data_IF_570905063438
#
_entry.id   IF_570905063438
#
_cell.length_a   1.000
_cell.length_b   1.000
_cell.length_c   1.000
_cell.angle_alpha   90.00
_cell.angle_beta   90.00
_cell.angle_gamma   90.00
#
_symmetry.space_group_name_H-M   'P 1'
#
loop_
_entity.id
_entity.type
_entity.pdbx_description
1 polymer ?
2 polymer ?
3 polymer ?
4 polymer ?
5 non-polymer ?
6 non-polymer ?
7 non-polymer ?
8 non-polymer ?
9 non-polymer ?
10 non-polymer ?
11 non-polymer ?
12 water ?
#
loop_
_entity_poly.entity_id
_entity_poly.type
_entity_poly.pdbx_seq_one_letter_code
_entity_poly.pdbx_strand_id
2 'polydeoxyribonucleotide' '(DC)(DG)(DG)(DC)(DA)(DT)(DA)(DC)(DG)' ?
3 'polydeoxyribonucleotide' '(DC)(DG)(DT)(DA)(8OG)' ?
4 'polydeoxyribonucleotide' '(DG)(DC)(DC)(DG)' ?
#
# COMPACT_ATOMS: atom_id res chain seq x y z
N UNK A 11 3.47 -1.80 -27.97
CA UNK A 11 4.23 -0.68 -27.42
C UNK A 11 4.08 -0.57 -25.89
N UNK A 12 2.91 -0.95 -25.37
CA UNK A 12 2.67 -0.95 -23.93
C UNK A 12 2.81 -2.37 -23.42
N UNK A 13 3.78 -2.66 -22.53
CA UNK A 13 3.92 -4.02 -22.00
C UNK A 13 2.72 -4.36 -21.13
N UNK A 14 2.51 -5.66 -20.98
CA UNK A 14 1.31 -6.19 -20.34
C UNK A 14 1.41 -6.18 -18.82
N UNK A 15 2.61 -6.27 -18.25
CA UNK A 15 2.77 -6.28 -16.80
C UNK A 15 3.21 -4.89 -16.32
N UNK A 16 2.66 -4.45 -15.17
CA UNK A 16 3.03 -3.12 -14.70
C UNK A 16 4.50 -2.99 -14.34
N UNK A 17 5.15 -4.11 -14.00
CA UNK A 17 6.57 -4.07 -13.64
C UNK A 17 7.49 -3.81 -14.81
N UNK A 18 6.96 -3.86 -16.04
CA UNK A 18 7.72 -3.70 -17.27
C UNK A 18 7.69 -2.29 -17.81
N UNK A 19 7.09 -1.35 -17.12
CA UNK A 19 6.98 0.00 -17.65
C UNK A 19 7.05 0.99 -16.50
N UNK A 20 7.61 2.16 -16.73
CA UNK A 20 7.60 3.15 -15.68
C UNK A 20 6.21 3.70 -15.47
N UNK A 21 5.87 3.92 -14.22
CA UNK A 21 4.61 4.54 -13.86
C UNK A 21 4.90 5.66 -12.88
N UNK A 22 4.80 6.91 -13.29
CA UNK A 22 5.11 8.04 -12.40
C UNK A 22 3.94 8.32 -11.46
N UNK A 23 4.22 9.13 -10.44
CA UNK A 23 3.19 9.39 -9.43
C UNK A 23 2.07 10.26 -9.99
N UNK A 24 2.44 11.23 -10.79
CA UNK A 24 1.47 12.09 -11.48
C UNK A 24 1.56 11.82 -12.97
N UNK A 25 0.42 11.97 -13.65
CA UNK A 25 0.33 11.54 -15.04
C UNK A 25 -0.71 12.35 -15.79
N UNK A 26 -1.14 11.81 -16.94
CA UNK A 26 -1.90 12.55 -17.92
C UNK A 26 -3.29 12.02 -18.11
N UNK A 27 -3.72 11.11 -17.26
CA UNK A 27 -5.03 10.48 -17.41
C UNK A 27 -5.70 10.29 -16.07
N UNK A 28 -5.55 11.27 -15.19
CA UNK A 28 -5.98 11.15 -13.79
C UNK A 28 -7.45 10.82 -13.67
N UNK A 29 -8.31 11.57 -14.37
CA UNK A 29 -9.74 11.29 -14.26
C UNK A 29 -10.15 9.92 -14.74
N UNK A 30 -9.59 9.48 -15.86
CA UNK A 30 -9.93 8.16 -16.36
C UNK A 30 -9.48 7.08 -15.40
N UNK A 31 -8.26 7.17 -14.89
CA UNK A 31 -7.76 6.16 -13.96
C UNK A 31 -8.58 6.15 -12.67
N UNK A 32 -8.99 7.33 -12.19
CA UNK A 32 -9.76 7.37 -10.94
C UNK A 32 -11.10 6.65 -11.11
N UNK A 33 -11.73 6.79 -12.28
CA UNK A 33 -13.02 6.16 -12.52
C UNK A 33 -12.87 4.65 -12.56
N UNK A 34 -11.84 4.16 -13.24
CA UNK A 34 -11.62 2.72 -13.28
C UNK A 34 -11.30 2.17 -11.89
N UNK A 35 -10.59 2.94 -11.07
CA UNK A 35 -10.28 2.52 -9.71
C UNK A 35 -11.51 2.49 -8.81
N UNK A 36 -12.52 3.31 -9.04
CA UNK A 36 -13.79 3.16 -8.32
C UNK A 36 -14.40 1.80 -8.62
N UNK A 37 -14.42 1.40 -9.89
CA UNK A 37 -15.00 0.11 -10.23
C UNK A 37 -14.15 -1.04 -9.64
N UNK A 38 -12.83 -0.87 -9.60
CA UNK A 38 -11.99 -1.89 -8.98
C UNK A 38 -12.33 -2.03 -7.50
N UNK A 39 -12.43 -0.92 -6.82
CA UNK A 39 -12.74 -0.91 -5.38
C UNK A 39 -14.09 -1.56 -5.13
N UNK A 40 -15.10 -1.20 -5.92
CA UNK A 40 -16.42 -1.80 -5.78
C UNK A 40 -16.37 -3.29 -6.00
N UNK A 41 -15.60 -3.75 -6.99
CA UNK A 41 -15.46 -5.18 -7.21
C UNK A 41 -14.87 -5.87 -5.98
N UNK A 42 -13.89 -5.26 -5.34
CA UNK A 42 -13.34 -5.83 -4.12
C UNK A 42 -14.37 -5.94 -3.00
N UNK A 43 -15.22 -4.94 -2.87
CA UNK A 43 -16.21 -4.99 -1.81
C UNK A 43 -17.19 -6.13 -2.01
N UNK A 44 -17.39 -6.57 -3.26
CA UNK A 44 -18.26 -7.70 -3.56
C UNK A 44 -17.50 -9.03 -3.63
N UNK A 45 -16.22 -9.04 -3.33
CA UNK A 45 -15.38 -10.23 -3.36
C UNK A 45 -15.02 -10.70 -4.76
N UNK A 46 -15.12 -9.84 -5.76
CA UNK A 46 -14.75 -10.21 -7.13
C UNK A 46 -13.30 -9.78 -7.36
N UNK A 47 -12.39 -10.64 -6.93
CA UNK A 47 -10.97 -10.29 -7.02
C UNK A 47 -10.43 -10.26 -8.44
N UNK A 48 -10.98 -11.08 -9.33
CA UNK A 48 -10.51 -11.04 -10.71
C UNK A 48 -10.86 -9.72 -11.39
N UNK A 49 -12.12 -9.30 -11.24
CA UNK A 49 -12.54 -8.01 -11.79
C UNK A 49 -11.75 -6.87 -11.19
N UNK A 50 -11.55 -6.89 -9.87
CA UNK A 50 -10.73 -5.85 -9.23
C UNK A 50 -9.39 -5.76 -9.92
N UNK A 51 -8.75 -6.89 -10.15
CA UNK A 51 -7.42 -6.90 -10.73
C UNK A 51 -7.42 -6.32 -12.14
N UNK A 52 -8.39 -6.69 -12.97
CA UNK A 52 -8.48 -6.12 -14.32
C UNK A 52 -8.66 -4.62 -14.30
N UNK A 53 -9.58 -4.12 -13.46
CA UNK A 53 -9.81 -2.67 -13.46
C UNK A 53 -8.58 -1.95 -12.92
N UNK A 54 -7.93 -2.49 -11.90
CA UNK A 54 -6.68 -1.89 -11.43
C UNK A 54 -5.61 -1.87 -12.51
N UNK A 55 -5.48 -2.97 -13.25
CA UNK A 55 -4.49 -3.02 -14.32
C UNK A 55 -4.80 -2.04 -15.42
N UNK A 56 -6.08 -1.95 -15.82
CA UNK A 56 -6.46 -0.99 -16.85
C UNK A 56 -6.17 0.44 -16.39
N UNK A 57 -6.52 0.74 -15.15
CA UNK A 57 -6.21 2.08 -14.65
C UNK A 57 -4.72 2.35 -14.72
N UNK A 58 -3.92 1.36 -14.35
CA UNK A 58 -2.48 1.53 -14.31
C UNK A 58 -1.90 1.76 -15.71
N UNK A 59 -2.42 1.07 -16.71
CA UNK A 59 -1.98 1.33 -18.08
C UNK A 59 -2.13 2.79 -18.44
N UNK A 60 -3.25 3.41 -18.07
CA UNK A 60 -3.46 4.83 -18.37
C UNK A 60 -2.48 5.71 -17.64
N UNK A 61 -2.09 5.33 -16.41
CA UNK A 61 -1.10 6.10 -15.68
C UNK A 61 0.24 6.10 -16.41
N UNK A 62 0.53 5.05 -17.18
CA UNK A 62 1.83 4.86 -17.82
C UNK A 62 1.90 5.51 -19.19
N UNK A 63 0.77 6.06 -19.70
CA UNK A 63 0.81 6.63 -21.02
C UNK A 63 1.48 8.00 -21.02
N UNK A 64 2.05 8.40 -22.15
CA UNK A 64 2.82 9.64 -22.19
C UNK A 64 2.00 10.89 -22.38
N UNK A 65 0.70 10.76 -22.61
CA UNK A 65 -0.14 11.92 -22.88
C UNK A 65 -1.61 11.52 -22.68
N UNK A 66 -2.52 12.49 -22.65
CA UNK A 66 -3.93 12.16 -22.40
C UNK A 66 -4.55 11.32 -23.51
N UNK A 67 -5.41 10.40 -23.10
CA UNK A 67 -6.35 9.75 -24.02
C UNK A 67 -7.47 10.73 -24.31
N UNK A 68 -7.65 11.05 -25.59
CA UNK A 68 -8.69 11.95 -26.03
C UNK A 68 -9.70 11.30 -26.96
N UNK A 69 -9.40 10.13 -27.51
CA UNK A 69 -10.29 9.49 -28.47
C UNK A 69 -10.25 7.98 -28.19
N UNK A 70 -11.40 7.35 -28.40
CA UNK A 70 -11.53 5.93 -28.08
C UNK A 70 -10.53 5.08 -28.87
N UNK A 71 -10.19 5.53 -30.08
CA UNK A 71 -9.17 4.93 -30.94
C UNK A 71 -7.87 4.65 -30.22
N UNK A 72 -7.54 5.48 -29.22
CA UNK A 72 -6.25 5.40 -28.59
C UNK A 72 -6.16 4.22 -27.63
N UNK A 73 -7.28 3.54 -27.35
CA UNK A 73 -7.22 2.37 -26.49
C UNK A 73 -6.91 1.11 -27.26
N UNK A 74 -6.96 1.15 -28.59
CA UNK A 74 -6.79 -0.08 -29.35
C UNK A 74 -5.41 -0.67 -29.15
N UNK A 75 -5.38 -1.94 -28.82
CA UNK A 75 -4.12 -2.57 -28.57
C UNK A 75 -3.56 -2.36 -27.18
N UNK A 76 -4.18 -1.49 -26.33
CA UNK A 76 -3.63 -1.42 -24.98
C UNK A 76 -4.06 -2.64 -24.17
N UNK A 77 -3.15 -3.23 -23.43
CA UNK A 77 -3.51 -4.38 -22.62
C UNK A 77 -4.50 -4.00 -21.53
N UNK A 78 -5.38 -4.95 -21.22
CA UNK A 78 -6.36 -4.87 -20.13
C UNK A 78 -7.55 -3.98 -20.45
N UNK A 79 -7.65 -3.50 -21.69
CA UNK A 79 -8.82 -2.77 -22.19
C UNK A 79 -9.64 -3.67 -23.08
N UNK A 80 -10.78 -4.11 -22.56
CA UNK A 80 -11.75 -4.85 -23.30
C UNK A 80 -13.05 -4.08 -23.32
N UNK A 81 -14.15 -4.79 -23.57
CA UNK A 81 -15.41 -4.08 -23.77
C UNK A 81 -15.76 -3.20 -22.57
N UNK A 82 -15.62 -3.71 -21.35
CA UNK A 82 -16.13 -2.97 -20.20
C UNK A 82 -15.28 -1.74 -19.88
N UNK A 83 -13.98 -1.91 -19.74
CA UNK A 83 -13.13 -0.75 -19.44
C UNK A 83 -13.15 0.27 -20.58
N UNK A 84 -13.28 -0.20 -21.82
CA UNK A 84 -13.35 0.73 -22.95
C UNK A 84 -14.63 1.55 -22.91
N UNK A 85 -15.74 0.92 -22.51
CA UNK A 85 -17.00 1.63 -22.44
C UNK A 85 -16.94 2.72 -21.38
N UNK A 86 -16.30 2.42 -20.24
CA UNK A 86 -16.13 3.42 -19.18
C UNK A 86 -15.40 4.64 -19.73
N UNK A 87 -14.29 4.41 -20.41
CA UNK A 87 -13.52 5.51 -20.98
C UNK A 87 -14.34 6.26 -22.04
N UNK A 88 -15.04 5.51 -22.91
CA UNK A 88 -15.83 6.14 -23.96
C UNK A 88 -16.85 7.09 -23.37
N UNK A 89 -17.54 6.67 -22.30
CA UNK A 89 -18.55 7.52 -21.70
C UNK A 89 -17.93 8.76 -21.08
N UNK A 90 -16.79 8.61 -20.42
CA UNK A 90 -16.10 9.75 -19.84
C UNK A 90 -15.63 10.72 -20.92
N UNK A 91 -15.13 10.19 -22.05
CA UNK A 91 -14.72 11.10 -23.14
C UNK A 91 -15.91 11.82 -23.77
N UNK A 92 -17.06 11.14 -23.88
CA UNK A 92 -18.18 11.72 -24.60
C UNK A 92 -19.00 12.64 -23.70
N UNK A 93 -19.15 12.33 -22.41
CA UNK A 93 -20.08 13.03 -21.52
C UNK A 93 -19.43 13.55 -20.26
N UNK A 94 -18.20 13.18 -19.96
CA UNK A 94 -17.56 13.64 -18.75
C UNK A 94 -17.93 12.89 -17.50
N UNK A 95 -18.78 11.87 -17.61
CA UNK A 95 -19.18 11.02 -16.51
C UNK A 95 -19.52 9.66 -17.09
N UNK A 96 -19.36 8.63 -16.26
CA UNK A 96 -19.78 7.27 -16.60
C UNK A 96 -20.88 6.88 -15.64
N UNK A 97 -22.07 6.58 -16.19
CA UNK A 97 -23.24 6.32 -15.36
C UNK A 97 -23.01 5.19 -14.38
N UNK A 98 -22.32 4.13 -14.80
CA UNK A 98 -22.02 3.02 -13.87
C UNK A 98 -21.19 3.51 -12.69
N UNK A 99 -20.15 4.28 -12.96
CA UNK A 99 -19.29 4.80 -11.90
C UNK A 99 -20.11 5.67 -10.96
N UNK A 100 -20.95 6.56 -11.52
CA UNK A 100 -21.74 7.45 -10.67
C UNK A 100 -22.73 6.68 -9.83
N UNK A 101 -23.31 5.62 -10.38
CA UNK A 101 -24.23 4.78 -9.61
C UNK A 101 -23.50 4.11 -8.45
N UNK A 102 -22.28 3.64 -8.67
CA UNK A 102 -21.50 3.09 -7.57
C UNK A 102 -21.27 4.15 -6.51
N UNK A 103 -20.78 5.33 -6.93
CA UNK A 103 -20.41 6.36 -5.97
C UNK A 103 -21.58 6.70 -5.04
N UNK A 104 -22.78 6.77 -5.56
CA UNK A 104 -23.91 7.19 -4.74
C UNK A 104 -24.64 6.01 -4.09
N UNK A 105 -24.10 4.79 -4.20
CA UNK A 105 -24.79 3.67 -3.59
C UNK A 105 -24.45 3.55 -2.11
N UNK A 106 -25.49 3.20 -1.35
CA UNK A 106 -25.34 2.99 0.07
C UNK A 106 -24.36 1.85 0.36
N UNK A 107 -24.37 0.83 -0.48
CA UNK A 107 -23.44 -0.29 -0.28
C UNK A 107 -21.99 0.16 -0.43
N UNK A 108 -21.69 0.86 -1.52
CA UNK A 108 -20.31 1.30 -1.74
C UNK A 108 -19.88 2.27 -0.63
N UNK A 109 -20.75 3.23 -0.30
CA UNK A 109 -20.35 4.24 0.67
C UNK A 109 -20.10 3.61 2.03
N UNK A 110 -20.97 2.68 2.45
CA UNK A 110 -20.81 2.09 3.77
C UNK A 110 -19.64 1.13 3.80
N UNK A 111 -19.46 0.30 2.77
CA UNK A 111 -18.29 -0.58 2.72
C UNK A 111 -16.99 0.21 2.74
N UNK A 112 -16.94 1.32 2.00
CA UNK A 112 -15.73 2.14 2.02
C UNK A 112 -15.48 2.70 3.41
N UNK A 113 -16.53 3.24 4.05
CA UNK A 113 -16.39 3.77 5.40
C UNK A 113 -15.87 2.71 6.37
N UNK A 114 -16.50 1.53 6.36
CA UNK A 114 -16.13 0.52 7.36
C UNK A 114 -14.76 -0.08 7.09
N UNK A 115 -14.44 -0.37 5.83
CA UNK A 115 -13.12 -0.94 5.54
C UNK A 115 -11.98 0.04 5.79
N UNK A 116 -12.28 1.35 5.83
CA UNK A 116 -11.24 2.30 6.19
C UNK A 116 -10.82 2.18 7.63
N UNK A 117 -11.61 1.52 8.48
CA UNK A 117 -11.27 1.39 9.89
C UNK A 117 -10.13 0.39 10.03
N UNK A 118 -9.09 0.79 10.72
CA UNK A 118 -8.01 -0.14 11.07
C UNK A 118 -8.57 -1.27 11.92
N UNK A 119 -8.45 -2.51 11.42
CA UNK A 119 -8.99 -3.68 12.09
C UNK A 119 -10.24 -4.26 11.43
N UNK A 120 -10.75 -3.59 10.40
CA UNK A 120 -11.94 -4.01 9.68
C UNK A 120 -11.58 -4.25 8.24
N UNK A 121 -11.82 -5.48 7.75
CA UNK A 121 -11.64 -5.80 6.36
C UNK A 121 -12.99 -5.96 5.66
N UNK A 122 -12.93 -6.37 4.38
CA UNK A 122 -14.14 -6.53 3.59
C UNK A 122 -15.12 -7.49 4.27
N UNK A 123 -14.62 -8.63 4.75
CA UNK A 123 -15.56 -9.60 5.30
C UNK A 123 -16.26 -9.08 6.56
N UNK A 124 -15.53 -8.40 7.46
CA UNK A 124 -16.23 -7.85 8.62
C UNK A 124 -17.20 -6.75 8.19
N UNK A 125 -16.74 -5.85 7.32
CA UNK A 125 -17.59 -4.76 6.83
C UNK A 125 -18.86 -5.28 6.19
N UNK A 126 -18.74 -6.32 5.37
CA UNK A 126 -19.91 -6.89 4.73
C UNK A 126 -20.87 -7.52 5.74
N UNK A 127 -20.35 -8.22 6.75
CA UNK A 127 -21.21 -8.78 7.79
C UNK A 127 -21.97 -7.68 8.53
N UNK A 128 -21.28 -6.59 8.88
CA UNK A 128 -21.94 -5.49 9.57
C UNK A 128 -23.00 -4.85 8.67
N UNK A 129 -22.66 -4.64 7.40
CA UNK A 129 -23.63 -4.15 6.43
C UNK A 129 -24.86 -5.04 6.38
N UNK A 130 -24.67 -6.36 6.30
CA UNK A 130 -25.84 -7.23 6.24
C UNK A 130 -26.65 -7.17 7.51
N UNK A 131 -26.02 -6.86 8.65
CA UNK A 131 -26.74 -6.70 9.91
C UNK A 131 -27.49 -5.37 9.99
N UNK A 132 -27.30 -4.48 9.03
CA UNK A 132 -28.00 -3.21 9.02
C UNK A 132 -27.21 -2.04 9.53
N UNK A 133 -25.95 -2.23 9.90
CA UNK A 133 -25.16 -1.11 10.39
C UNK A 133 -24.68 -0.27 9.24
N UNK A 134 -24.61 1.05 9.46
CA UNK A 134 -24.29 2.00 8.40
C UNK A 134 -23.29 3.09 8.77
N UNK A 135 -23.15 3.48 10.04
CA UNK A 135 -22.30 4.60 10.43
C UNK A 135 -21.31 4.17 11.52
N UNK A 136 -20.28 4.99 11.71
CA UNK A 136 -19.32 4.72 12.77
C UNK A 136 -20.01 4.76 14.13
N UNK A 137 -20.94 5.66 14.32
CA UNK A 137 -21.65 5.70 15.60
C UNK A 137 -22.51 4.47 15.82
N UNK A 138 -23.04 3.87 14.75
CA UNK A 138 -23.65 2.55 14.91
C UNK A 138 -22.71 1.55 15.54
N UNK A 139 -21.44 1.53 15.09
CA UNK A 139 -20.47 0.58 15.63
C UNK A 139 -20.10 0.91 17.07
N UNK A 140 -20.01 2.20 17.37
CA UNK A 140 -19.62 2.62 18.71
C UNK A 140 -20.70 2.26 19.73
N UNK A 141 -21.95 2.19 19.31
CA UNK A 141 -23.01 1.85 20.25
C UNK A 141 -23.01 0.37 20.62
N UNK A 142 -22.15 -0.45 20.03
CA UNK A 142 -22.15 -1.89 20.27
C UNK A 142 -20.71 -2.40 20.37
N UNK A 143 -19.93 -1.86 21.30
CA UNK A 143 -18.54 -2.34 21.42
C UNK A 143 -18.44 -3.83 21.78
N UNK A 144 -19.61 -4.48 21.98
CA UNK A 144 -19.78 -5.93 22.05
C UNK A 144 -18.98 -6.63 21.03
N UNK A 145 -19.24 -6.24 19.80
CA UNK A 145 -18.68 -7.00 18.74
C UNK A 145 -17.19 -6.66 18.52
N UNK A 146 -16.73 -5.48 18.93
CA UNK A 146 -15.41 -5.00 18.45
C UNK A 146 -14.21 -5.67 19.12
N UNK A 147 -13.21 -5.94 18.32
CA UNK A 147 -11.93 -6.35 18.84
C UNK A 147 -11.18 -5.14 19.39
N UNK A 148 -10.17 -5.41 20.21
CA UNK A 148 -9.32 -4.33 20.71
C UNK A 148 -8.73 -3.53 19.56
N UNK A 149 -8.34 -4.20 18.49
CA UNK A 149 -7.77 -3.50 17.35
C UNK A 149 -8.81 -2.57 16.73
N UNK A 150 -10.03 -3.07 16.54
CA UNK A 150 -11.09 -2.26 15.95
C UNK A 150 -11.47 -1.11 16.85
N UNK A 151 -11.42 -1.31 18.16
CA UNK A 151 -11.71 -0.21 19.08
C UNK A 151 -10.72 0.92 18.85
N UNK A 152 -9.45 0.60 18.77
CA UNK A 152 -8.42 1.60 18.51
C UNK A 152 -8.61 2.26 17.16
N UNK A 153 -8.86 1.47 16.13
CA UNK A 153 -9.15 2.03 14.83
C UNK A 153 -10.34 2.98 14.82
N UNK A 154 -11.39 2.67 15.58
CA UNK A 154 -12.57 3.52 15.65
C UNK A 154 -12.26 4.78 16.45
N UNK A 155 -11.54 4.65 17.57
CA UNK A 155 -11.26 5.85 18.37
C UNK A 155 -10.40 6.82 17.59
N UNK A 156 -9.43 6.33 16.84
CA UNK A 156 -8.47 7.15 16.12
C UNK A 156 -8.87 7.43 14.67
N UNK A 157 -10.09 7.03 14.27
CA UNK A 157 -10.46 7.06 12.85
C UNK A 157 -10.34 8.45 12.25
N UNK A 158 -10.76 9.49 12.99
CA UNK A 158 -10.75 10.83 12.42
C UNK A 158 -9.33 11.30 12.13
N UNK A 159 -8.42 11.12 13.08
CA UNK A 159 -7.02 11.46 12.84
C UNK A 159 -6.43 10.64 11.70
N UNK A 160 -6.72 9.34 11.65
CA UNK A 160 -6.13 8.48 10.68
C UNK A 160 -6.68 8.74 9.29
N UNK A 161 -7.77 9.46 9.18
CA UNK A 161 -8.31 9.75 7.86
C UNK A 161 -7.65 10.96 7.22
N UNK A 162 -6.89 11.74 7.96
CA UNK A 162 -6.14 12.87 7.45
C UNK A 162 -4.74 12.39 7.08
N UNK A 163 -4.16 12.75 5.93
CA UNK A 163 -2.79 12.37 5.67
C UNK A 163 -1.78 13.24 6.36
N UNK A 164 -0.57 12.69 6.47
CA UNK A 164 0.56 13.38 7.04
C UNK A 164 1.49 13.80 5.93
N UNK A 165 2.26 14.80 6.24
CA UNK A 165 3.20 15.39 5.30
C UNK A 165 4.57 14.75 5.45
N UNK A 166 5.39 14.89 4.39
CA UNK A 166 6.76 14.39 4.46
C UNK A 166 7.53 14.99 5.64
N UNK A 167 7.29 16.26 6.00
CA UNK A 167 7.99 16.84 7.14
C UNK A 167 7.63 16.13 8.44
N UNK A 168 6.37 15.68 8.56
CA UNK A 168 5.95 14.86 9.70
C UNK A 168 6.70 13.53 9.69
N UNK A 169 6.85 12.95 8.51
CA UNK A 169 7.55 11.66 8.34
C UNK A 169 8.99 11.78 8.81
N UNK A 170 9.65 12.88 8.49
CA UNK A 170 11.05 13.05 8.87
C UNK A 170 11.21 13.19 10.38
N UNK A 171 10.26 13.87 11.03
CA UNK A 171 10.25 13.96 12.48
C UNK A 171 10.05 12.59 13.11
N UNK A 172 9.13 11.80 12.54
CA UNK A 172 8.88 10.44 13.01
C UNK A 172 10.14 9.58 12.84
N UNK A 173 10.83 9.75 11.73
CA UNK A 173 12.02 8.93 11.50
C UNK A 173 13.09 9.21 12.54
N UNK A 174 13.28 10.46 12.96
CA UNK A 174 14.29 10.72 13.97
C UNK A 174 13.94 10.02 15.28
N UNK A 175 12.66 9.99 15.67
CA UNK A 175 12.34 9.37 16.95
C UNK A 175 12.56 7.86 16.86
N UNK A 176 12.24 7.26 15.72
CA UNK A 176 12.45 5.82 15.53
C UNK A 176 13.94 5.51 15.54
N UNK A 177 14.73 6.34 14.85
CA UNK A 177 16.18 6.16 14.87
C UNK A 177 16.77 6.22 16.28
N UNK A 178 16.29 7.11 17.12
CA UNK A 178 16.79 7.19 18.50
C UNK A 178 16.54 5.87 19.23
N UNK A 179 15.31 5.33 19.12
CA UNK A 179 15.00 4.11 19.83
C UNK A 179 15.77 2.95 19.25
N UNK A 180 15.91 2.91 17.94
CA UNK A 180 16.63 1.82 17.27
C UNK A 180 18.09 1.83 17.63
N UNK A 181 18.69 3.02 17.74
CA UNK A 181 20.09 3.10 18.15
C UNK A 181 20.37 2.59 19.54
N UNK A 182 19.43 2.77 20.50
CA UNK A 182 19.57 2.21 21.82
C UNK A 182 19.31 0.72 21.81
N UNK A 183 18.34 0.30 21.01
CA UNK A 183 18.01 -1.12 20.96
C UNK A 183 19.17 -1.91 20.38
N UNK A 184 19.85 -1.36 19.39
CA UNK A 184 20.95 -2.07 18.72
C UNK A 184 21.82 -1.05 18.00
N UNK A 185 22.90 -0.63 18.62
CA UNK A 185 23.84 0.28 17.92
C UNK A 185 24.27 -0.28 16.59
N UNK A 186 24.26 0.60 15.57
CA UNK A 186 24.59 0.24 14.21
C UNK A 186 23.41 -0.15 13.36
N UNK A 187 22.25 -0.40 13.95
CA UNK A 187 21.09 -0.69 13.14
C UNK A 187 20.64 0.57 12.43
N UNK A 188 20.05 0.38 11.24
CA UNK A 188 19.63 1.45 10.35
C UNK A 188 18.14 1.43 10.13
N UNK A 189 17.64 2.61 9.78
CA UNK A 189 16.22 2.84 9.51
C UNK A 189 16.07 3.43 8.12
N UNK A 190 15.26 2.80 7.27
CA UNK A 190 14.99 3.23 5.90
C UNK A 190 13.50 3.54 5.77
N UNK A 191 13.17 4.69 5.19
CA UNK A 191 11.79 5.04 4.87
C UNK A 191 11.35 4.30 3.62
N UNK A 192 10.23 3.59 3.71
CA UNK A 192 9.70 2.85 2.56
C UNK A 192 8.31 3.39 2.19
N UNK A 193 7.46 2.52 1.66
CA UNK A 193 6.12 2.88 1.26
C UNK A 193 6.03 3.99 0.24
N UNK A 194 4.89 4.67 0.27
CA UNK A 194 4.61 5.68 -0.74
C UNK A 194 5.51 6.90 -0.67
N UNK A 195 6.01 7.24 0.52
CA UNK A 195 6.93 8.34 0.63
C UNK A 195 8.23 8.05 -0.12
N UNK A 196 8.69 6.80 -0.12
CA UNK A 196 9.88 6.47 -0.91
C UNK A 196 9.59 6.58 -2.41
N UNK A 197 8.33 6.36 -2.81
CA UNK A 197 7.94 6.52 -4.21
C UNK A 197 7.71 7.97 -4.60
N UNK A 198 7.93 8.92 -3.71
CA UNK A 198 7.83 10.32 -4.00
C UNK A 198 6.62 11.06 -3.51
N UNK A 199 5.73 10.41 -2.78
CA UNK A 199 4.57 11.11 -2.26
C UNK A 199 4.98 12.26 -1.36
N UNK A 200 4.20 13.31 -1.44
CA UNK A 200 4.44 14.43 -0.56
C UNK A 200 3.59 14.34 0.69
N UNK A 201 2.54 13.54 0.62
CA UNK A 201 1.67 13.34 1.78
C UNK A 201 1.08 11.96 1.62
N UNK A 202 0.70 11.36 2.75
CA UNK A 202 0.13 10.04 2.71
C UNK A 202 -0.25 9.60 4.09
N UNK A 203 -1.02 8.50 4.15
CA UNK A 203 -1.88 8.19 5.30
C UNK A 203 -1.25 7.20 6.26
N UNK A 204 -0.01 6.84 6.02
CA UNK A 204 0.73 6.03 6.97
C UNK A 204 2.19 6.17 6.62
N UNK A 205 3.05 5.71 7.52
CA UNK A 205 4.49 5.87 7.36
C UNK A 205 5.14 4.52 7.66
N UNK A 206 6.02 4.04 6.77
CA UNK A 206 6.65 2.72 6.89
C UNK A 206 8.16 2.83 7.01
N UNK A 207 8.70 2.06 7.95
CA UNK A 207 10.15 2.01 8.17
C UNK A 207 10.63 0.57 8.12
N UNK A 208 11.79 0.39 7.52
CA UNK A 208 12.47 -0.90 7.39
C UNK A 208 13.80 -0.83 8.11
N UNK A 209 14.01 -1.73 9.07
CA UNK A 209 15.14 -1.71 10.01
C UNK A 209 16.01 -2.92 9.74
N UNK A 210 17.33 -2.73 9.69
CA UNK A 210 18.25 -3.83 9.54
C UNK A 210 19.53 -3.50 10.29
N UNK A 211 20.52 -4.41 10.21
CA UNK A 211 21.84 -4.21 10.77
C UNK A 211 22.83 -4.82 9.80
N UNK A 212 24.00 -4.18 9.62
CA UNK A 212 24.96 -4.70 8.61
C UNK A 212 25.57 -6.05 8.93
N UNK A 213 25.53 -6.50 10.19
CA UNK A 213 26.04 -7.79 10.59
C UNK A 213 24.90 -8.81 10.65
N UNK A 214 24.85 -9.68 9.67
CA UNK A 214 23.82 -10.70 9.61
C UNK A 214 23.65 -11.41 10.96
N UNK A 215 22.40 -11.45 11.40
CA UNK A 215 22.03 -12.11 12.64
C UNK A 215 21.86 -11.17 13.80
N UNK A 216 22.49 -10.01 13.77
CA UNK A 216 22.40 -9.10 14.90
C UNK A 216 20.99 -8.57 15.05
N UNK A 217 20.19 -8.57 13.98
CA UNK A 217 18.84 -8.03 14.03
C UNK A 217 17.85 -8.97 14.71
N UNK A 218 18.27 -10.19 15.07
CA UNK A 218 17.37 -11.12 15.72
C UNK A 218 16.92 -10.51 17.04
N UNK A 219 15.60 -10.56 17.31
CA UNK A 219 15.04 -10.07 18.56
C UNK A 219 14.95 -8.57 18.64
N UNK A 220 15.19 -7.86 17.54
CA UNK A 220 15.30 -6.41 17.60
C UNK A 220 13.95 -5.73 17.79
N UNK A 221 12.92 -6.16 17.07
CA UNK A 221 11.67 -5.41 17.09
C UNK A 221 11.04 -5.27 18.47
N UNK A 222 10.97 -6.28 19.33
CA UNK A 222 10.46 -6.05 20.68
C UNK A 222 11.25 -5.00 21.44
N UNK A 223 12.57 -4.98 21.26
CA UNK A 223 13.40 -4.00 21.96
C UNK A 223 13.11 -2.58 21.47
N UNK A 224 12.87 -2.41 20.17
CA UNK A 224 12.49 -1.11 19.64
C UNK A 224 11.13 -0.69 20.15
N UNK A 225 10.17 -1.62 20.14
CA UNK A 225 8.83 -1.27 20.60
C UNK A 225 8.82 -0.95 22.08
N UNK A 226 9.61 -1.66 22.89
CA UNK A 226 9.58 -1.34 24.30
C UNK A 226 10.07 0.08 24.52
N UNK A 227 11.05 0.51 23.72
CA UNK A 227 11.66 1.82 23.91
C UNK A 227 10.73 2.93 23.41
N UNK A 228 10.05 2.70 22.30
CA UNK A 228 9.07 3.69 21.85
C UNK A 228 7.90 3.81 22.81
N UNK A 229 7.47 2.69 23.39
CA UNK A 229 6.41 2.75 24.38
C UNK A 229 6.86 3.51 25.62
N UNK A 230 8.08 3.27 26.08
CA UNK A 230 8.55 3.99 27.27
C UNK A 230 8.66 5.48 27.03
N UNK A 231 8.80 5.91 25.76
CA UNK A 231 8.84 7.33 25.42
C UNK A 231 7.45 7.95 25.30
N UNK A 232 6.40 7.16 25.49
CA UNK A 232 5.04 7.68 25.42
C UNK A 232 4.49 7.91 24.03
N UNK A 233 5.11 7.33 23.01
CA UNK A 233 4.77 7.62 21.63
C UNK A 233 3.77 6.65 21.05
N UNK A 234 3.52 5.51 21.68
CA UNK A 234 2.71 4.46 21.10
C UNK A 234 1.31 4.53 21.67
N UNK A 235 0.38 4.96 20.82
CA UNK A 235 -1.01 4.95 21.20
C UNK A 235 -1.63 3.55 21.08
N UNK A 236 -1.13 2.72 20.18
CA UNK A 236 -1.63 1.37 20.01
C UNK A 236 -0.56 0.51 19.34
N UNK A 237 -0.42 -0.71 19.85
CA UNK A 237 0.30 -1.77 19.18
C UNK A 237 -0.25 -3.09 19.70
N UNK A 238 -0.04 -4.16 18.95
CA UNK A 238 -0.45 -5.50 19.39
C UNK A 238 0.60 -6.15 20.28
N UNK A 259 8.78 -11.22 16.76
CA UNK A 259 8.00 -10.73 15.60
C UNK A 259 8.87 -9.88 14.66
N UNK A 260 8.41 -9.68 13.41
CA UNK A 260 9.16 -8.88 12.45
C UNK A 260 8.39 -7.72 11.81
N UNK A 261 7.06 -7.61 11.99
CA UNK A 261 6.26 -6.48 11.52
C UNK A 261 5.44 -6.00 12.70
N UNK A 262 5.45 -4.71 12.96
CA UNK A 262 4.61 -4.11 13.99
C UNK A 262 3.75 -3.02 13.37
N UNK A 263 2.40 -3.16 13.49
CA UNK A 263 1.44 -2.20 12.96
C UNK A 263 1.01 -1.31 14.12
N UNK A 264 1.43 -0.06 14.13
CA UNK A 264 1.11 0.72 15.33
C UNK A 264 0.55 2.09 14.99
N UNK A 265 0.14 2.78 16.05
CA UNK A 265 -0.34 4.15 15.98
C UNK A 265 0.59 5.00 16.83
N UNK A 266 1.21 5.99 16.21
CA UNK A 266 2.16 6.88 16.86
C UNK A 266 1.45 8.17 17.20
N UNK A 267 1.79 8.72 18.35
CA UNK A 267 1.52 10.13 18.63
C UNK A 267 2.51 11.02 17.87
N UNK A 268 2.01 11.79 16.91
CA UNK A 268 2.79 12.75 16.11
C UNK A 268 2.59 14.17 16.63
N UNK A 269 3.64 14.86 17.07
CA UNK A 269 3.46 16.25 17.51
C UNK A 269 2.89 17.12 16.41
N UNK A 270 2.04 18.05 16.83
CA UNK A 270 1.45 19.06 15.97
C UNK A 270 1.51 20.35 16.76
N UNK A 271 1.40 21.50 16.10
CA UNK A 271 1.46 22.77 16.84
C UNK A 271 0.45 22.79 17.97
N UNK A 272 0.95 22.85 19.21
CA UNK A 272 0.09 22.93 20.39
C UNK A 272 -0.63 21.65 20.76
N UNK A 273 -0.37 20.54 20.07
CA UNK A 273 -1.12 19.32 20.32
C UNK A 273 -0.44 18.17 19.60
N UNK A 274 -1.21 17.20 19.12
CA UNK A 274 -0.65 16.04 18.43
C UNK A 274 -1.79 15.37 17.68
N UNK A 275 -1.41 14.38 16.86
CA UNK A 275 -2.40 13.59 16.14
C UNK A 275 -1.92 12.16 16.01
N UNK A 276 -2.88 11.24 15.93
CA UNK A 276 -2.55 9.84 15.72
C UNK A 276 -2.15 9.59 14.27
N UNK A 277 -1.16 8.72 14.06
CA UNK A 277 -0.68 8.35 12.74
C UNK A 277 -0.37 6.86 12.71
N UNK A 278 -0.71 6.19 11.63
CA UNK A 278 -0.37 4.78 11.44
C UNK A 278 1.08 4.66 10.99
N UNK A 279 1.89 3.91 11.74
CA UNK A 279 3.30 3.67 11.40
C UNK A 279 3.52 2.17 11.45
N UNK A 280 4.17 1.64 10.43
CA UNK A 280 4.59 0.24 10.39
C UNK A 280 6.09 0.15 10.52
N UNK A 281 6.53 -0.70 11.40
CA UNK A 281 7.95 -0.99 11.59
C UNK A 281 8.22 -2.41 11.18
N UNK A 282 9.28 -2.62 10.43
CA UNK A 282 9.62 -3.92 9.88
C UNK A 282 11.09 -4.16 10.09
N UNK A 283 11.45 -5.37 10.51
CA UNK A 283 12.86 -5.78 10.61
C UNK A 283 13.16 -6.85 9.57
N UNK A 284 14.32 -6.75 8.92
CA UNK A 284 14.79 -7.81 8.04
C UNK A 284 16.28 -8.00 8.29
N UNK A 285 16.79 -9.25 8.16
CA UNK A 285 18.24 -9.43 8.09
C UNK A 285 18.78 -8.78 6.83
N UNK A 286 20.05 -8.37 6.88
CA UNK A 286 20.62 -7.64 5.74
C UNK A 286 20.59 -8.48 4.48
N UNK A 287 20.74 -9.81 4.60
CA UNK A 287 20.65 -10.67 3.41
C UNK A 287 19.31 -10.54 2.70
N UNK A 288 18.25 -10.24 3.42
CA UNK A 288 16.91 -10.11 2.84
C UNK A 288 16.52 -8.67 2.59
N UNK A 289 17.32 -7.72 3.03
CA UNK A 289 16.92 -6.30 2.99
C UNK A 289 16.52 -5.87 1.59
N UNK A 290 17.22 -6.21 0.51
CA UNK A 290 16.74 -5.72 -0.81
C UNK A 290 15.35 -6.21 -1.17
N UNK A 291 15.02 -7.44 -0.80
CA UNK A 291 13.69 -7.98 -1.06
C UNK A 291 12.63 -7.30 -0.24
N UNK A 292 12.96 -7.02 1.02
CA UNK A 292 12.02 -6.35 1.89
C UNK A 292 11.81 -4.89 1.46
N UNK A 293 12.91 -4.22 1.09
CA UNK A 293 12.85 -2.84 0.58
C UNK A 293 11.95 -2.79 -0.67
N UNK A 294 12.18 -3.72 -1.57
CA UNK A 294 11.36 -3.79 -2.81
C UNK A 294 9.88 -3.97 -2.48
N UNK A 295 9.57 -4.97 -1.65
CA UNK A 295 8.17 -5.22 -1.34
C UNK A 295 7.48 -4.07 -0.63
N UNK A 296 8.13 -3.53 0.41
CA UNK A 296 7.57 -2.49 1.24
C UNK A 296 7.53 -1.12 0.56
N UNK A 297 8.23 -0.95 -0.58
CA UNK A 297 8.17 0.29 -1.34
C UNK A 297 6.97 0.28 -2.30
N UNK A 298 6.51 -0.88 -2.72
CA UNK A 298 5.25 -0.89 -3.50
C UNK A 298 5.44 -0.39 -4.91
N UNK A 299 4.35 0.08 -5.51
CA UNK A 299 2.99 0.02 -5.01
C UNK A 299 2.50 -1.40 -4.85
N UNK A 300 1.30 -1.57 -4.27
CA UNK A 300 0.67 -2.88 -4.14
C UNK A 300 0.56 -3.56 -5.50
N UNK A 301 -0.01 -2.86 -6.47
CA UNK A 301 -0.17 -3.47 -7.79
C UNK A 301 1.19 -3.79 -8.39
N UNK A 302 2.16 -2.89 -8.21
CA UNK A 302 3.49 -3.18 -8.75
C UNK A 302 4.03 -4.49 -8.20
N UNK A 303 3.88 -4.72 -6.88
CA UNK A 303 4.42 -5.94 -6.30
C UNK A 303 3.68 -7.18 -6.76
N UNK A 304 2.33 -7.11 -6.85
CA UNK A 304 1.57 -8.26 -7.36
C UNK A 304 1.99 -8.59 -8.79
N UNK A 305 2.17 -7.55 -9.60
CA UNK A 305 2.57 -7.75 -10.98
C UNK A 305 3.99 -8.29 -11.09
N UNK A 306 4.89 -7.82 -10.23
CA UNK A 306 6.27 -8.31 -10.20
C UNK A 306 6.32 -9.80 -9.82
N UNK A 307 5.53 -10.19 -8.83
CA UNK A 307 5.51 -11.59 -8.40
C UNK A 307 4.85 -12.46 -9.45
N UNK A 308 3.83 -11.91 -10.13
CA UNK A 308 3.17 -12.67 -11.19
C UNK A 308 4.14 -12.87 -12.36
N UNK A 309 4.85 -11.80 -12.73
CA UNK A 309 5.83 -11.87 -13.81
C UNK A 309 6.93 -12.88 -13.45
N UNK A 310 7.47 -12.77 -12.25
CA UNK A 310 8.51 -13.70 -11.83
C UNK A 310 8.08 -15.13 -12.04
N UNK A 311 6.90 -15.47 -11.50
CA UNK A 311 6.47 -16.88 -11.50
C UNK A 311 6.07 -17.32 -12.89
N UNK A 312 5.27 -16.50 -13.57
CA UNK A 312 4.67 -16.96 -14.83
C UNK A 312 5.63 -16.82 -16.01
N UNK A 313 6.47 -15.77 -16.03
CA UNK A 313 7.38 -15.58 -17.13
C UNK A 313 8.77 -16.14 -16.90
N UNK A 314 9.27 -16.15 -15.65
CA UNK A 314 10.62 -16.59 -15.36
C UNK A 314 10.70 -17.87 -14.53
N UNK A 315 9.58 -18.38 -14.01
CA UNK A 315 9.59 -19.58 -13.21
C UNK A 315 10.26 -19.48 -11.88
N UNK A 316 10.34 -18.26 -11.35
CA UNK A 316 10.96 -17.96 -10.08
C UNK A 316 9.91 -17.43 -9.11
N UNK A 317 10.06 -17.71 -7.83
CA UNK A 317 9.04 -17.40 -6.83
C UNK A 317 9.55 -16.26 -5.95
N UNK A 318 8.88 -15.12 -6.00
CA UNK A 318 9.27 -13.90 -5.33
C UNK A 318 8.40 -13.58 -4.12
N UNK A 319 9.01 -13.18 -3.03
CA UNK A 319 8.30 -12.59 -1.90
C UNK A 319 9.16 -11.51 -1.28
N UNK A 320 8.74 -10.99 -0.12
CA UNK A 320 9.48 -9.91 0.51
C UNK A 320 10.71 -10.42 1.27
N UNK A 321 10.99 -11.72 1.24
CA UNK A 321 12.17 -12.27 1.86
C UNK A 321 13.21 -12.79 0.86
N UNK A 322 12.88 -13.03 -0.39
CA UNK A 322 13.82 -13.64 -1.29
C UNK A 322 13.17 -14.01 -2.60
N UNK A 323 13.97 -14.65 -3.43
CA UNK A 323 13.63 -15.04 -4.80
C UNK A 323 14.15 -16.45 -4.98
N UNK A 324 13.24 -17.41 -5.17
CA UNK A 324 13.56 -18.84 -5.15
C UNK A 324 13.46 -19.45 -6.54
N UNK A 325 14.47 -20.25 -6.89
CA UNK A 325 14.46 -21.03 -8.11
C UNK A 325 13.99 -22.42 -7.71
N UNK A 326 12.75 -22.82 -8.04
CA UNK A 326 12.21 -24.13 -7.60
C UNK A 326 12.81 -25.31 -8.34
N UNK A 327 13.55 -25.10 -9.41
CA UNK A 327 14.14 -26.27 -10.06
C UNK A 327 15.55 -26.54 -9.51
N UNK A 328 16.38 -25.50 -9.32
CA UNK A 328 17.65 -25.71 -8.62
C UNK A 328 17.48 -25.80 -7.11
N UNK A 329 16.35 -25.32 -6.59
CA UNK A 329 16.08 -25.33 -5.17
C UNK A 329 17.09 -24.44 -4.43
N UNK A 330 17.26 -23.22 -4.97
CA UNK A 330 18.19 -22.25 -4.44
C UNK A 330 17.58 -20.86 -4.42
N UNK A 331 18.05 -20.05 -3.48
CA UNK A 331 17.64 -18.66 -3.33
C UNK A 331 18.69 -17.76 -3.93
N UNK A 332 18.23 -16.78 -4.67
CA UNK A 332 19.12 -15.76 -5.20
C UNK A 332 19.64 -14.87 -4.07
N UNK A 333 20.91 -14.57 -4.14
CA UNK A 333 21.48 -13.57 -3.26
C UNK A 333 21.27 -12.25 -3.97
N UNK A 334 20.85 -11.27 -3.26
CA UNK A 334 20.81 -9.92 -3.80
C UNK A 334 21.43 -8.95 -2.82
N UNK A 335 22.25 -8.02 -3.34
CA UNK A 335 22.81 -6.96 -2.54
C UNK A 335 22.13 -5.64 -2.76
N UNK A 336 21.19 -5.57 -3.70
CA UNK A 336 20.51 -4.35 -4.09
C UNK A 336 19.23 -4.68 -4.82
N UNK A 337 18.33 -3.68 -4.87
CA UNK A 337 17.17 -3.80 -5.75
C UNK A 337 17.58 -3.95 -7.20
N UNK A 338 18.67 -3.26 -7.62
CA UNK A 338 19.18 -3.45 -8.97
C UNK A 338 19.45 -4.91 -9.26
N UNK A 339 20.02 -5.65 -8.29
CA UNK A 339 20.27 -7.09 -8.51
C UNK A 339 18.97 -7.82 -8.81
N UNK A 340 17.90 -7.49 -8.08
CA UNK A 340 16.64 -8.23 -8.22
C UNK A 340 16.05 -8.01 -9.60
N UNK A 341 16.01 -6.75 -10.05
CA UNK A 341 15.54 -6.50 -11.43
C UNK A 341 16.39 -7.25 -12.45
N UNK A 342 17.72 -7.27 -12.27
CA UNK A 342 18.57 -8.02 -13.19
C UNK A 342 18.25 -9.49 -13.18
N UNK A 343 18.05 -10.09 -11.98
CA UNK A 343 17.76 -11.52 -11.89
C UNK A 343 16.52 -11.84 -12.72
N UNK A 344 15.53 -10.95 -12.69
CA UNK A 344 14.23 -11.13 -13.34
C UNK A 344 14.25 -10.70 -14.80
N UNK A 345 15.37 -10.23 -15.32
CA UNK A 345 15.39 -9.78 -16.69
C UNK A 345 14.56 -8.55 -16.99
N UNK A 346 14.38 -7.66 -16.02
CA UNK A 346 13.60 -6.45 -16.16
C UNK A 346 14.52 -5.24 -16.11
N UNK A 347 14.20 -4.23 -16.89
CA UNK A 347 14.92 -2.97 -16.76
C UNK A 347 14.64 -2.38 -15.39
N UNK A 348 15.65 -1.79 -14.76
CA UNK A 348 15.48 -1.20 -13.45
C UNK A 348 14.52 -0.01 -13.49
N UNK A 349 13.67 0.05 -12.47
CA UNK A 349 12.77 1.16 -12.25
C UNK A 349 13.06 1.72 -10.86
N UNK A 350 13.39 3.00 -10.75
CA UNK A 350 13.54 3.61 -9.43
C UNK A 350 12.20 3.67 -8.73
N UNK A 351 12.17 3.87 -7.41
CA UNK A 351 10.91 3.88 -6.67
C UNK A 351 9.85 4.82 -7.23
N UNK A 352 10.26 6.00 -7.68
CA UNK A 352 9.26 6.95 -8.15
C UNK A 352 8.65 6.56 -9.48
N UNK A 353 9.10 5.47 -10.13
CA UNK A 353 8.49 4.92 -11.33
C UNK A 353 7.77 3.61 -11.06
N UNK A 354 7.48 3.32 -9.78
CA UNK A 354 6.77 2.11 -9.38
C UNK A 354 5.36 2.41 -8.86
N UNK A 355 4.80 3.53 -9.33
CA UNK A 355 3.48 3.97 -8.84
C UNK A 355 2.38 3.37 -9.69
N UNK A 356 2.46 2.08 -9.91
CA UNK A 356 1.48 1.35 -10.71
C UNK A 356 0.17 1.42 -10.01
X LIG E 1 1.82 1.09 6.43
X LIG F 1 -9.49 -1.69 7.42
X LIG G 1 5.77 -6.20 1.53
X LIG G 1 5.53 -6.94 0.39
X LIG G 1 4.53 -6.17 2.36
X LIG G 1 4.23 -7.48 2.84
X LIG H 1 -2.13 8.43 -25.11
X LIG H 1 -0.73 8.59 -25.07
X LIG H 1 -2.77 8.87 -26.43
X LIG H 1 -2.32 8.01 -27.43
X LIG I 1 20.95 -0.57 4.07
X LIG I 1 20.88 0.42 3.07
X LIG I 1 21.29 0.16 5.35
X LIG I 1 21.35 -0.81 6.34
X LIG J 1 0.83 12.83 -3.13
X LIG J 1 0.72 12.47 -1.71
X LIG J 1 0.54 11.65 -3.94
X LIG J 1 2.00 13.63 -3.37
X LIG K 1 -6.61 -0.67 -8.11
X LIG L 1 -14.12 -11.56 -10.11
X LIG M 1 2.44 3.04 3.45
X LIG N 1 1.86 2.61 0.54
X LIG N 1 2.09 2.13 -0.58
X LIG N 1 2.77 2.64 1.43
#
# INVERSE_FOLDING_TARGET
GSAAAPLSPAWMPAYACQRPTPLTHHNTGLSEALEILAEAAGFEGSEGRLLTFCRAASVLKALPSPVTTLSQLQGLPHFGEHSSRVVQELLEHGVCEEVERVRRSERYQTMKLFTQIFGVGVKTADRWYREGLRTLDDLREQPQKLTQQQKAGLQHHQDLSTPVLRSDVDALQQVVEEAVGQALPGATVTLTGGFRRGKLQGHDVDFLITHPKEGQEAGLLPRVMCRLQDQGLILYHQHQHSCCESPTRLAQQSHMDAFERSFCIFRLPQPGSWKAVRVDLVVAPVSQFPFALLGWTGSKLFQRELRRFSRKEKGLWLNSHGLFDPEQKTFFQAASEEDIFRHLGLEYLPPEQRNA
NA NA
NA NA
EDO C1 O1 C2 O2
EDO C1 O1 C2 O2
EDO C1 O1 C2 O2
EPE S O1S O2S O3S
DTT S1
CL CL
MG MG
GOA C O OXT
#
